data_IF_485518687190
#
_entry.id   IF_485518687190
#
_cell.length_a   1.000
_cell.length_b   1.000
_cell.length_c   1.000
_cell.angle_alpha   90.00
_cell.angle_beta   90.00
_cell.angle_gamma   90.00
#
_symmetry.space_group_name_H-M   'P 1'
#
loop_
_entity.id
_entity.type
_entity.pdbx_description
1 polymer ?
#
# COMPACT_ATOMS: atom_id res chain seq x y z
N UNK A 1 17.67 0.08 -8.93
CA UNK A 1 16.64 0.12 -9.18
C UNK A 1 15.12 0.59 -8.70
N UNK A 2 15.43 2.00 -8.79
CA UNK A 2 14.18 3.10 -8.20
C UNK A 2 13.02 2.56 -9.06
N UNK A 3 12.70 2.77 -10.26
CA UNK A 3 11.71 2.13 -11.05
C UNK A 3 10.85 0.97 -10.62
N UNK A 4 11.39 -0.23 -10.30
CA UNK A 4 10.86 -1.38 -9.93
C UNK A 4 10.34 -0.96 -8.63
N UNK A 5 10.67 -0.39 -7.80
CA UNK A 5 10.24 -0.19 -6.37
C UNK A 5 8.71 0.57 -6.47
N UNK A 6 9.38 2.08 -7.47
CA UNK A 6 7.46 2.65 -7.81
C UNK A 6 6.90 2.05 -8.03
N UNK A 7 7.06 1.22 -9.39
CA UNK A 7 5.97 0.31 -9.89
C UNK A 7 5.24 -0.23 -9.08
N UNK A 8 5.84 -1.04 -8.18
CA UNK A 8 5.48 -2.35 -6.84
C UNK A 8 4.68 -1.29 -6.01
N UNK A 9 5.10 0.22 -5.78
CA UNK A 9 4.26 1.02 -5.16
C UNK A 9 3.01 1.21 -5.66
N UNK A 10 3.00 1.32 -6.58
CA UNK A 10 1.58 1.73 -7.60
C UNK A 10 0.70 0.72 -8.17
N UNK A 11 1.04 -0.10 -8.23
CA UNK A 11 0.56 -1.57 -8.04
C UNK A 11 0.09 -2.09 -6.35
N UNK A 12 0.63 -1.56 -5.51
CA UNK A 12 0.07 -1.92 -4.39
C UNK A 12 -0.79 -0.62 -3.50
N UNK A 13 -0.98 0.31 -4.47
CA UNK A 13 -1.92 1.39 -4.09
C UNK A 13 -3.19 1.51 -4.97
N UNK A 14 -3.15 0.82 -5.98
CA UNK A 14 -4.37 0.17 -6.69
C UNK A 14 -5.13 -0.65 -6.48
N UNK A 15 -4.42 -1.71 -5.81
CA UNK A 15 -5.11 -3.01 -4.82
C UNK A 15 -5.79 -2.40 -3.88
N UNK A 16 -5.33 -1.18 -2.97
CA UNK A 16 -5.13 -0.65 -1.73
C UNK A 16 -6.58 0.40 -1.99
N UNK A 17 -6.50 1.05 -2.92
CA UNK A 17 -7.75 1.65 -3.17
C UNK A 17 -9.23 0.99 -3.75
N UNK A 18 -8.71 -0.39 -3.65
CA UNK A 18 -9.84 -1.40 -4.46
C UNK A 18 -10.43 -2.48 -3.18
N UNK A 19 -9.39 -2.20 -1.67
CA UNK A 19 -9.45 -3.18 -1.23
C UNK A 19 -9.24 -2.10 0.28
N UNK A 20 -9.74 -0.96 0.95
CA UNK A 20 -9.38 0.18 1.62
C UNK A 20 -9.66 -1.24 3.00
N UNK A 21 -9.10 -0.95 4.44
CA UNK A 21 -9.10 -1.02 5.30
C UNK A 21 -8.76 -2.63 5.42
N UNK A 22 -7.45 -3.60 4.21
CA UNK A 22 -7.36 -4.89 4.50
C UNK A 22 -5.75 -4.75 5.06
N UNK A 23 -5.72 -5.80 5.40
CA UNK A 23 -3.87 -5.93 5.85
C UNK A 23 -3.29 -6.14 4.90
N UNK A 24 -2.11 -6.17 5.62
CA UNK A 24 -0.25 -6.24 4.12
C UNK A 24 -0.44 -7.49 3.68
N UNK A 25 -0.57 -8.36 4.11
CA UNK A 25 -0.64 -10.08 3.83
C UNK A 25 -1.83 -10.23 2.50
N UNK A 26 -3.33 -9.58 2.72
CA UNK A 26 -4.03 -9.82 1.79
C UNK A 26 -3.57 -8.91 0.82
N UNK A 27 -3.32 -7.81 0.93
CA UNK A 27 -2.64 -6.62 -0.28
C UNK A 27 -1.76 -7.25 -0.64
N UNK A 28 -0.56 -8.18 -0.30
CA UNK A 28 0.44 -8.73 -0.65
C UNK A 28 0.15 -9.43 -1.82
N UNK A 29 -0.93 -10.29 -1.51
CA UNK A 29 -1.51 -11.53 -2.37
C UNK A 29 -1.71 -11.04 -3.55
N UNK A 30 -2.76 -10.09 -3.38
CA UNK A 30 -3.80 -8.92 -4.05
C UNK A 30 -2.59 -8.51 -5.42
N UNK A 31 -1.53 -8.09 -4.91
CA UNK A 31 -0.72 -7.87 -5.62
C UNK A 31 0.76 -8.65 -6.44
N UNK A 32 0.35 -9.55 -6.00
CA UNK A 32 1.48 -10.41 -6.44
C UNK A 32 2.91 -10.62 -5.91
N UNK A 33 3.25 -10.02 -4.30
CA UNK A 33 4.15 -9.65 -3.82
C UNK A 33 4.47 -10.47 -2.52
N UNK A 34 5.61 -10.85 -2.02
CA UNK A 34 5.64 -11.03 -1.06
C UNK A 34 5.55 -9.84 0.01
N UNK A 35 4.77 -9.63 1.30
CA UNK A 35 4.83 -9.10 2.34
C UNK A 35 6.05 -8.36 2.63
N UNK A 36 6.88 -8.23 2.70
CA UNK A 36 8.81 -8.03 2.66
C UNK A 36 9.18 -7.12 1.61
N UNK A 37 8.67 -7.25 0.51
CA UNK A 37 8.84 -6.34 -0.84
C UNK A 37 8.52 -5.40 -0.67
N UNK A 38 7.08 -4.79 -0.07
CA UNK A 38 6.43 -4.50 -0.07
C UNK A 38 6.53 -3.14 0.88
N UNK A 39 7.71 -3.49 1.96
CA UNK A 39 7.73 -2.65 3.11
C UNK A 39 8.11 -1.37 2.82
N UNK A 40 9.04 -1.22 2.20
CA UNK A 40 10.24 -0.07 1.38
C UNK A 40 8.92 1.06 0.49
N UNK A 41 8.30 -0.02 -0.74
CA UNK A 41 7.41 1.36 -1.43
C UNK A 41 6.47 1.49 -0.55
N UNK A 42 5.72 0.81 0.33
CA UNK A 42 4.12 1.57 1.36
C UNK A 42 5.12 2.43 1.90
N UNK A 43 5.95 2.17 2.64
CA UNK A 43 6.69 3.37 3.45
C UNK A 43 6.59 4.93 2.98
N UNK A 44 7.46 4.63 1.56
CA UNK A 44 7.30 5.69 0.33
C UNK A 44 6.29 6.43 0.23
N UNK A 45 4.98 5.61 -0.10
CA UNK A 45 3.58 5.65 -0.11
C UNK A 45 3.18 6.48 1.02
N UNK A 46 3.43 6.13 2.40
CA UNK A 46 3.07 6.75 3.81
C UNK A 46 3.67 8.04 3.69
N UNK A 47 4.53 8.08 3.89
CA UNK A 47 5.60 9.40 3.55
C UNK A 47 5.22 10.65 2.15
N UNK A 48 4.74 9.90 1.60
CA UNK A 48 4.12 10.56 0.22
C UNK A 48 2.57 11.10 1.06
N UNK A 49 2.12 10.36 2.12
CA UNK A 49 0.98 11.14 2.50
C UNK A 49 -0.59 10.48 1.36
N UNK A 50 0.22 9.29 1.02
CA UNK A 50 -1.16 8.89 -0.25
C UNK A 50 -1.58 7.21 0.70
N UNK A 51 -0.82 6.75 2.42
CA UNK A 51 -1.16 5.53 2.27
C UNK A 51 -1.44 5.88 4.08
N UNK A 52 -2.10 6.04 4.38
CA UNK A 52 -2.52 5.80 6.19
C UNK A 52 -2.39 3.97 6.76
N UNK A 53 -2.00 4.22 7.97
CA UNK A 53 -2.20 2.79 8.35
C UNK A 53 -2.89 2.98 9.80
N UNK A 54 -3.76 1.80 10.09
CA UNK A 54 -4.85 2.07 11.42
C UNK A 54 -3.89 0.55 12.22
N UNK A 55 -3.97 0.38 13.77
CA UNK A 55 -3.76 -0.74 14.24
C UNK A 55 -2.25 -1.03 14.92
N UNK A 56 -2.52 -2.23 15.32
CA UNK A 56 -0.58 -2.80 16.00
C UNK A 56 -0.21 -3.99 15.18
N UNK A 57 0.59 -3.93 14.44
CA UNK A 57 1.60 -5.43 14.34
C UNK A 57 0.36 -5.78 13.50
N UNK A 58 0.22 -7.05 13.56
CA UNK A 58 -1.13 -7.84 12.83
C UNK A 58 -2.42 -7.45 12.97
N UNK A 59 -2.79 -6.74 13.57
CA UNK A 59 -4.13 -5.91 13.58
C UNK A 59 -3.94 -4.63 12.53
N UNK A 60 -2.51 -3.77 11.92
CA UNK A 60 -2.50 -3.12 10.97
C UNK A 60 -3.10 -3.09 9.70
N UNK A 61 -4.56 -2.09 9.05
CA UNK A 61 -4.97 -1.79 8.16
C UNK A 61 -4.63 -0.81 7.62
N UNK A 62 -4.19 -0.91 6.76
CA UNK A 62 -4.23 -0.07 5.81
C UNK A 62 -5.26 1.03 4.87
N UNK A 63 -5.47 1.95 4.73
CA UNK A 63 -6.22 2.86 4.05
C UNK A 63 -5.77 3.89 2.53
N UNK A 64 -6.06 4.28 1.74
CA UNK A 64 -5.59 5.15 0.75
C UNK A 64 -6.33 6.48 1.28
N UNK A 65 -5.48 7.41 1.52
CA UNK A 65 -6.00 9.22 1.29
C UNK A 65 -6.27 9.38 0.22
N UNK A 66 -7.12 10.79 0.31
CA UNK A 66 -7.38 11.31 -0.60
C UNK A 66 -6.83 12.25 -1.12
N UNK A 67 -4.98 12.30 -1.05
CA UNK A 67 -4.34 12.90 -1.76
C UNK A 67 -3.04 12.25 -2.44
N UNK A 68 -4.14 10.44 -2.72
CA UNK A 68 -3.62 9.82 -3.32
C UNK A 68 -4.72 9.45 -4.63
N UNK A 69 -6.23 9.59 -4.26
CA UNK A 69 -7.17 8.91 -4.62
C UNK A 69 -7.45 10.30 -5.54
N UNK A 70 -6.80 9.68 -6.51
CA UNK A 70 -7.75 10.80 -7.84
C UNK A 70 -9.39 10.62 -7.67
N UNK A 71 -10.08 11.78 -7.00
CA UNK A 71 -11.28 11.29 -7.35
C UNK A 71 -11.92 11.83 -9.09
N UNK A 72 -12.79 10.90 -9.49
CA UNK A 72 -12.97 10.96 -11.14
C UNK A 72 -11.97 10.57 -12.37
#
# INVERSE_FOLDING_TARGET
>A
DTDELADLGERFYQVLCANPGETMAVLATLVGAAPGELHHPVALLERAGRVRTVGLRRATRYFPTTKGAKAA
#
